data_IF_395519082238
#
_entry.id   IF_395519082238
#
_cell.length_a   1.000
_cell.length_b   1.000
_cell.length_c   1.000
_cell.angle_alpha   90.00
_cell.angle_beta   90.00
_cell.angle_gamma   90.00
#
_symmetry.space_group_name_H-M   'P 1'
#
loop_
_entity.id
_entity.type
_entity.pdbx_description
1 polymer ?
#
# COMPACT_ATOMS: atom_id res chain seq x y z
N UNK A 1 32.63 42.06 44.49
CA UNK A 1 33.55 40.38 44.43
C UNK A 1 32.55 40.71 42.82
N UNK A 2 33.15 40.97 41.59
CA UNK A 2 32.59 41.86 40.34
C UNK A 2 32.80 40.17 39.67
N UNK A 3 30.98 40.10 39.54
CA UNK A 3 30.86 38.36 38.72
C UNK A 3 31.55 38.36 37.13
N UNK A 4 32.59 37.81 36.64
CA UNK A 4 32.74 38.37 35.13
C UNK A 4 31.62 37.56 34.60
N UNK A 5 31.77 38.32 33.42
CA UNK A 5 30.73 38.30 32.25
C UNK A 5 30.70 36.32 32.04
N UNK A 6 30.12 35.67 32.06
CA UNK A 6 30.17 34.29 31.00
C UNK A 6 30.64 34.27 29.47
N UNK A 7 31.44 34.38 28.99
CA UNK A 7 31.53 34.31 27.58
C UNK A 7 30.77 33.95 26.44
N UNK A 8 29.63 34.56 26.22
CA UNK A 8 28.93 33.67 25.15
C UNK A 8 29.59 33.12 23.76
N UNK A 9 29.33 31.84 24.18
CA UNK A 9 29.97 30.91 22.49
C UNK A 9 29.84 31.99 21.71
N UNK A 10 30.34 32.12 20.30
CA UNK A 10 29.92 32.13 19.17
C UNK A 10 29.02 30.94 18.26
N UNK A 11 28.15 31.16 17.63
CA UNK A 11 26.71 30.31 17.48
C UNK A 11 27.41 29.18 16.90
N UNK A 12 28.59 29.13 15.36
CA UNK A 12 29.30 28.42 14.89
C UNK A 12 30.03 27.01 16.12
N UNK A 13 30.74 27.63 17.05
CA UNK A 13 31.57 27.40 18.00
C UNK A 13 30.49 26.08 18.73
N UNK A 14 29.59 26.77 19.07
CA UNK A 14 28.66 26.01 19.61
C UNK A 14 28.21 24.54 18.90
N UNK A 15 28.08 24.51 17.88
CA UNK A 15 27.50 23.54 17.10
C UNK A 15 28.40 22.15 16.83
N UNK A 16 29.71 22.71 17.52
CA UNK A 16 30.85 21.59 17.81
C UNK A 16 30.44 20.85 18.96
N UNK A 17 29.97 21.29 20.46
CA UNK A 17 30.27 21.16 21.69
C UNK A 17 28.85 19.56 21.67
N UNK A 18 29.81 18.35 22.16
CA UNK A 18 29.37 17.19 22.08
C UNK A 18 27.69 17.39 22.59
N UNK A 19 27.46 17.81 23.51
CA UNK A 19 25.46 18.25 24.32
C UNK A 19 25.03 18.63 22.96
N UNK A 20 25.51 19.95 22.68
CA UNK A 20 24.66 20.93 21.09
C UNK A 20 24.48 19.41 19.94
N UNK A 21 25.68 18.69 19.49
CA UNK A 21 25.72 17.71 18.90
C UNK A 21 24.40 16.65 18.76
N UNK A 22 24.17 16.44 20.44
CA UNK A 22 23.39 15.29 20.64
C UNK A 22 21.80 15.58 20.74
N UNK A 23 21.66 16.88 21.14
CA UNK A 23 20.86 17.37 21.22
C UNK A 23 19.80 17.78 19.51
N UNK A 24 20.73 18.47 18.69
CA UNK A 24 20.38 18.84 17.42
C UNK A 24 20.11 17.30 16.20
N UNK A 25 20.61 16.34 16.71
CA UNK A 25 20.58 15.02 16.27
C UNK A 25 19.16 14.72 16.97
N UNK A 26 18.49 14.61 17.93
CA UNK A 26 17.71 14.30 18.05
C UNK A 26 16.38 15.08 17.59
N UNK A 27 16.36 16.29 17.40
CA UNK A 27 15.70 17.41 16.60
C UNK A 27 15.46 16.81 15.11
N UNK A 28 16.84 16.71 14.42
CA UNK A 28 16.68 15.76 12.72
C UNK A 28 15.88 14.29 13.39
N UNK A 29 15.95 14.20 14.37
CA UNK A 29 15.33 12.80 14.50
C UNK A 29 13.76 12.77 14.33
N UNK A 30 13.23 13.92 14.80
CA UNK A 30 12.06 14.38 15.00
C UNK A 30 11.90 14.78 14.26
N UNK A 31 12.54 15.96 12.96
CA UNK A 31 11.87 16.63 11.32
C UNK A 31 12.15 15.08 10.52
N UNK A 32 12.83 14.41 10.80
CA UNK A 32 13.07 13.19 9.85
C UNK A 32 11.75 12.31 9.90
N UNK A 33 11.39 12.05 10.95
CA UNK A 33 10.09 11.27 10.67
C UNK A 33 8.94 12.29 11.03
N UNK A 34 8.33 13.19 10.66
CA UNK A 34 7.61 14.34 9.84
C UNK A 34 7.67 14.44 8.53
N UNK A 35 6.83 13.48 7.43
CA UNK A 35 7.53 13.77 6.61
C UNK A 35 6.18 15.61 6.08
N UNK A 36 7.12 16.33 5.52
CA UNK A 36 6.81 17.35 4.71
C UNK A 36 5.71 18.32 4.84
N UNK A 37 4.80 18.19 6.17
CA UNK A 37 3.95 19.00 6.05
C UNK A 37 4.53 20.86 6.84
N UNK A 38 3.78 21.79 6.36
CA UNK A 38 4.41 23.10 7.24
C UNK A 38 4.70 22.66 8.63
N UNK A 39 5.51 23.14 9.09
CA UNK A 39 6.13 22.43 10.13
C UNK A 39 5.68 23.94 10.78
N UNK A 40 4.50 24.26 11.05
CA UNK A 40 3.56 25.22 12.06
C UNK A 40 4.62 25.01 14.20
N UNK A 41 4.38 23.80 14.00
CA UNK A 41 4.98 23.33 15.88
C UNK A 41 6.58 23.37 15.84
N UNK A 42 6.75 24.07 17.48
CA UNK A 42 7.84 24.04 17.64
C UNK A 42 8.59 22.29 17.98
N UNK A 43 9.98 22.05 17.21
CA UNK A 43 10.15 21.17 18.01
C UNK A 43 10.82 20.88 19.42
N UNK A 44 10.25 20.32 20.55
CA UNK A 44 10.43 20.55 21.94
C UNK A 44 11.15 19.09 22.00
N UNK A 45 12.54 19.46 22.77
CA UNK A 45 13.33 18.80 23.53
C UNK A 45 13.74 19.05 24.96
N UNK A 46 12.87 17.57 25.59
CA UNK A 46 13.73 18.16 27.17
C UNK A 46 15.29 18.06 27.70
N UNK A 47 15.82 18.43 28.61
CA UNK A 47 16.74 18.97 28.79
C UNK A 47 17.13 17.77 29.82
N UNK A 48 16.56 16.56 29.94
CA UNK A 48 16.38 15.79 31.03
C UNK A 48 17.76 15.16 31.32
N UNK A 49 18.33 14.13 31.87
CA UNK A 49 19.41 13.27 32.36
C UNK A 49 19.76 12.14 31.06
N UNK A 50 18.98 11.57 30.61
CA UNK A 50 18.82 11.27 29.41
C UNK A 50 19.46 12.14 28.35
N UNK A 51 19.15 12.99 27.85
CA UNK A 51 19.35 13.81 26.70
C UNK A 51 20.56 14.62 26.57
N UNK A 52 20.40 15.33 28.09
CA UNK A 52 22.16 15.90 28.79
C UNK A 52 22.46 15.82 30.00
N UNK A 53 23.07 14.32 29.75
CA UNK A 53 23.91 13.95 30.62
C UNK A 53 25.01 14.73 31.54
N UNK A 54 25.50 15.64 30.43
CA UNK A 54 26.24 16.82 31.18
C UNK A 54 25.64 17.27 31.78
N UNK A 55 24.85 17.92 32.41
CA UNK A 55 24.22 18.99 32.70
C UNK A 55 23.29 18.12 34.65
N UNK A 56 23.12 17.24 34.01
CA UNK A 56 22.63 16.42 35.04
C UNK A 56 23.82 15.23 36.13
N UNK A 57 24.53 14.71 34.80
CA UNK A 57 25.60 13.80 35.63
C UNK A 57 27.10 14.57 35.86
N UNK A 58 27.08 16.04 35.48
CA UNK A 58 28.92 16.50 35.45
C UNK A 58 28.98 16.27 36.67
N UNK A 59 30.65 16.23 36.70
CA UNK A 59 31.53 15.86 37.67
C UNK A 59 32.18 16.80 38.08
N UNK A 60 31.92 17.96 37.99
CA UNK A 60 31.60 19.09 38.72
C UNK A 60 31.17 20.00 38.37
N UNK A 61 30.94 21.45 39.27
CA UNK A 61 29.65 22.86 39.05
C UNK A 61 30.51 23.42 38.03
N UNK A 62 32.00 23.25 37.78
CA UNK A 62 32.41 24.08 36.65
C UNK A 62 31.88 23.15 35.20
N UNK A 63 31.98 21.85 35.25
CA UNK A 63 31.83 21.53 33.70
C UNK A 63 30.03 21.23 33.57
N UNK A 64 29.30 21.52 34.25
CA UNK A 64 28.04 21.71 34.60
C UNK A 64 27.58 23.18 34.16
N UNK A 65 28.69 24.55 34.27
CA UNK A 65 28.32 25.26 34.09
C UNK A 65 28.69 25.48 32.23
N UNK A 66 29.90 25.03 32.01
CA UNK A 66 29.99 24.91 30.73
C UNK A 66 29.25 24.02 29.95
N UNK A 67 27.97 22.92 30.73
CA UNK A 67 27.68 22.53 29.72
C UNK A 67 26.34 23.49 29.28
N UNK A 68 25.80 24.51 30.75
CA UNK A 68 24.58 25.20 30.29
C UNK A 68 25.63 26.44 29.45
N UNK A 69 26.03 27.10 29.33
CA UNK A 69 27.02 27.98 28.74
C UNK A 69 26.40 27.45 27.16
N UNK A 70 27.01 26.28 26.60
CA UNK A 70 26.43 25.38 25.51
C UNK A 70 25.21 25.94 24.74
N UNK A 71 24.30 25.71 26.09
CA UNK A 71 22.96 25.63 25.99
C UNK A 71 22.42 26.78 25.39
N UNK A 72 22.88 28.13 26.16
CA UNK A 72 22.64 29.56 26.27
C UNK A 72 23.03 30.39 24.75
N UNK A 73 24.37 29.37 24.36
CA UNK A 73 24.58 29.84 22.81
C UNK A 73 23.50 29.37 21.79
N UNK A 74 22.91 27.75 22.00
CA UNK A 74 21.79 27.50 21.46
C UNK A 74 20.55 28.99 20.96
N UNK A 75 20.34 29.22 22.10
CA UNK A 75 19.05 30.40 22.27
C UNK A 75 19.60 31.73 22.01
N UNK A 76 21.00 32.29 22.54
CA UNK A 76 21.25 33.08 21.74
C UNK A 76 21.61 33.07 20.19
N UNK A 77 21.61 32.25 19.99
CA UNK A 77 21.86 32.17 18.46
C UNK A 77 20.43 32.23 17.58
N UNK A 78 19.21 32.23 18.31
CA UNK A 78 17.73 31.98 17.94
C UNK A 78 17.54 30.98 17.56
N UNK A 79 18.25 30.00 17.88
CA UNK A 79 17.84 28.43 17.03
C UNK A 79 16.89 27.80 18.18
N UNK A 80 16.32 28.14 19.44
CA UNK A 80 15.82 28.06 20.20
C UNK A 80 15.46 28.95 21.61
N UNK A 81 14.16 28.78 21.85
CA UNK A 81 13.75 29.28 23.33
C UNK A 81 13.89 28.24 24.07
N UNK A 82 14.49 28.57 25.78
CA UNK A 82 14.27 27.69 26.73
C UNK A 82 13.16 27.75 27.37
N UNK A 83 12.56 26.87 28.23
CA UNK A 83 11.22 27.24 29.42
C UNK A 83 11.38 26.03 29.99
N UNK A 84 10.78 25.99 30.99
CA UNK A 84 10.60 25.37 32.68
C UNK A 84 9.31 24.64 32.68
N UNK A 85 9.13 23.88 33.19
CA UNK A 85 7.76 22.57 33.13
C UNK A 85 7.62 23.30 34.67
N UNK A 86 8.49 23.40 35.74
CA UNK A 86 8.16 23.73 37.18
C UNK A 86 8.97 25.10 37.45
N UNK A 87 7.46 25.82 36.93
CA UNK A 87 7.83 27.32 37.43
C UNK A 87 8.40 27.78 38.72
N UNK A 88 9.46 27.36 39.74
CA UNK A 88 9.95 27.03 40.96
C UNK A 88 10.76 28.62 41.11
N UNK A 89 10.43 29.22 42.30
CA UNK A 89 11.70 30.77 41.90
C UNK A 89 13.05 30.20 42.60
N UNK A 90 13.47 29.49 42.92
CA UNK A 90 14.43 28.86 43.99
C UNK A 90 14.62 27.62 43.46
N UNK A 91 16.53 27.41 43.09
CA UNK A 91 16.78 25.64 42.77
C UNK A 91 17.36 25.90 41.58
N UNK A 92 18.32 24.85 41.42
CA UNK A 92 19.07 25.02 40.57
C UNK A 92 18.02 24.53 38.63
N UNK A 93 19.29 25.08 37.66
CA UNK A 93 18.16 25.14 36.55
C UNK A 93 17.60 23.62 36.17
N UNK A 94 18.40 23.10 36.23
CA UNK A 94 18.11 21.07 35.96
C UNK A 94 16.99 20.92 36.62
N UNK A 95 16.85 21.11 37.92
CA UNK A 95 15.83 20.63 38.90
C UNK A 95 14.31 21.43 38.40
N UNK A 96 14.17 22.39 37.63
CA UNK A 96 13.16 22.67 36.82
C UNK A 96 12.88 22.01 35.98
N UNK A 97 12.97 21.11 35.73
CA UNK A 97 12.24 20.85 34.38
C UNK A 97 12.84 21.04 32.64
N UNK A 98 13.76 22.02 32.22
CA UNK A 98 13.87 21.91 31.28
C UNK A 98 13.72 21.84 30.45
N UNK A 99 13.08 22.58 29.36
CA UNK A 99 13.01 22.39 27.89
C UNK A 99 13.85 23.49 26.34
N UNK A 100 14.18 22.88 25.49
CA UNK A 100 14.05 23.87 24.38
C UNK A 100 12.79 23.36 23.43
N UNK A 101 12.76 24.64 22.65
CA UNK A 101 11.62 24.80 21.64
C UNK A 101 12.40 25.18 20.62
N UNK A 102 12.55 24.65 19.06
CA UNK A 102 13.31 25.17 18.24
C UNK A 102 12.07 25.15 17.13
N UNK A 103 12.67 26.95 16.72
CA UNK A 103 11.66 27.38 15.88
C UNK A 103 13.37 28.16 14.85
N UNK A 104 13.01 27.68 14.10
CA UNK A 104 14.33 28.10 12.91
C UNK A 104 13.25 28.37 11.46
N UNK A 105 14.47 29.33 10.31
CA UNK A 105 14.27 29.37 9.02
C UNK A 105 14.89 27.91 8.63
N UNK A 106 14.77 27.22 7.06
CA UNK A 106 14.55 26.12 6.60
C UNK A 106 16.88 26.19 6.46
N UNK A 107 17.28 27.95 6.45
CA UNK A 107 19.19 27.82 6.58
C UNK A 107 19.41 27.18 7.67
N UNK A 108 18.51 27.44 8.82
CA UNK A 108 19.56 27.06 9.58
C UNK A 108 19.43 25.09 9.81
N UNK A 109 18.13 24.79 9.28
CA UNK A 109 18.26 23.11 9.17
C UNK A 109 19.17 22.78 8.27
N UNK A 110 19.67 23.06 7.29
CA UNK A 110 20.79 23.26 6.39
C UNK A 110 22.16 23.42 7.06
N UNK A 111 22.07 24.27 7.94
CA UNK A 111 23.52 24.64 8.76
C UNK A 111 23.90 23.15 9.90
N UNK A 112 22.46 22.74 10.59
CA UNK A 112 22.67 21.79 11.14
C UNK A 112 22.90 20.03 10.49
N UNK A 113 21.97 20.15 9.40
CA UNK A 113 22.63 19.00 8.77
C UNK A 113 23.79 18.88 8.36
N UNK A 114 24.33 19.82 7.53
CA UNK A 114 26.02 19.72 6.84
C UNK A 114 26.50 19.56 8.09
N UNK A 115 26.50 20.37 9.28
CA UNK A 115 26.99 20.15 10.86
C UNK A 115 27.44 18.82 11.15
N UNK A 116 26.55 18.07 11.07
CA UNK A 116 25.56 16.27 11.41
C UNK A 116 26.49 15.28 10.18
N UNK A 117 26.91 15.93 9.17
CA UNK A 117 26.51 15.37 8.24
C UNK A 117 25.96 14.38 7.78
N UNK A 118 24.48 14.67 7.94
CA UNK A 118 23.21 14.20 8.10
C UNK A 118 22.04 14.49 6.51
N UNK A 119 22.06 14.40 5.47
CA UNK A 119 21.47 14.53 4.58
C UNK A 119 19.91 15.14 4.74
N UNK A 120 19.03 16.25 3.91
CA UNK A 120 17.34 15.30 4.11
C UNK A 120 17.33 14.38 3.44
N UNK A 121 15.91 13.88 4.75
CA UNK A 121 15.75 12.35 4.09
C UNK A 121 15.22 12.58 2.93
N UNK A 122 14.98 12.44 1.87
CA UNK A 122 13.71 12.49 0.48
C UNK A 122 12.41 12.35 0.86
N UNK A 123 11.40 13.55 0.28
CA UNK A 123 10.59 13.31 0.68
C UNK A 123 9.65 12.15 0.16
N UNK A 124 8.84 11.21 0.81
CA UNK A 124 8.42 10.33 -0.21
C UNK A 124 7.52 10.41 -1.14
N UNK A 125 7.46 9.59 -2.24
CA UNK A 125 6.33 9.73 -3.21
C UNK A 125 5.02 10.39 -3.05
N UNK A 126 4.64 9.33 -2.10
CA UNK A 126 3.19 9.63 -1.34
C UNK A 126 2.65 10.91 -0.29
N UNK A 127 3.98 11.63 0.11
CA UNK A 127 4.08 12.68 1.20
C UNK A 127 4.25 13.74 -0.06
N UNK A 128 4.57 13.63 -1.30
CA UNK A 128 4.96 14.73 -2.52
C UNK A 128 3.51 14.66 -2.80
N UNK A 129 2.87 13.34 -3.22
CA UNK A 129 1.89 13.37 -3.46
C UNK A 129 0.13 14.45 -3.17
N UNK A 130 0.68 13.89 -1.69
CA UNK A 130 -0.21 14.75 -1.03
C UNK A 130 -0.48 16.50 -0.77
N UNK A 131 1.16 16.92 -0.81
CA UNK A 131 1.62 18.44 -0.67
C UNK A 131 1.35 19.35 -2.03
N UNK A 132 1.66 18.71 -3.28
CA UNK A 132 0.91 19.03 -4.51
C UNK A 132 -0.36 18.59 -4.65
N UNK A 133 -0.95 17.65 -4.28
CA UNK A 133 -2.44 17.59 -4.49
C UNK A 133 -3.27 18.86 -3.59
N UNK A 134 -2.44 19.05 -2.38
CA UNK A 134 -3.43 20.23 -1.70
C UNK A 134 -3.28 21.93 -1.78
N UNK A 135 -2.09 21.79 -3.36
CA UNK A 135 -1.86 22.98 -3.86
C UNK A 135 -2.94 23.04 -5.18
N UNK A 136 -3.66 22.31 -5.49
CA UNK A 136 -4.49 22.15 -6.31
C UNK A 136 -5.81 22.65 -5.67
N UNK A 137 -6.84 23.69 -5.95
CA UNK A 137 -7.87 23.81 -5.70
C UNK A 137 -8.91 23.06 -6.55
N UNK A 138 -8.78 21.35 -5.76
CA UNK A 138 -9.79 20.85 -6.30
C UNK A 138 -11.18 20.87 -5.98
N UNK A 139 -12.17 21.27 -6.71
CA UNK A 139 -13.77 21.08 -6.76
C UNK A 139 -14.02 19.90 -6.61
N UNK A 140 -14.10 19.66 -5.23
CA UNK A 140 -14.73 18.14 -5.09
C UNK A 140 -14.69 17.87 -3.42
N UNK A 141 -15.90 16.94 -3.02
CA UNK A 141 -15.79 16.51 -2.02
C UNK A 141 -14.99 16.10 -1.15
N UNK A 142 -15.35 16.50 0.23
CA UNK A 142 -14.46 15.69 1.53
C UNK A 142 -14.04 14.36 1.29
N UNK A 143 -15.08 14.00 0.92
CA UNK A 143 -14.65 12.25 1.19
C UNK A 143 -13.91 11.66 -0.61
N UNK A 144 -14.46 12.68 -1.46
CA UNK A 144 -13.54 12.12 -2.98
C UNK A 144 -12.15 12.61 -2.83
N UNK A 145 -11.72 14.09 -1.91
CA UNK A 145 -10.78 14.60 -1.69
C UNK A 145 -9.39 13.32 -0.69
N UNK A 146 -10.19 13.15 0.66
CA UNK A 146 -9.41 12.09 1.29
C UNK A 146 -8.93 10.69 0.41
N UNK A 147 -9.96 10.27 -0.82
CA UNK A 147 -9.92 9.18 -1.15
C UNK A 147 -8.87 9.39 -1.88
N UNK A 148 -8.50 10.53 -2.95
CA UNK A 148 -7.22 10.64 -3.84
C UNK A 148 -5.94 10.60 -3.22
N UNK A 149 -6.08 11.86 -2.26
CA UNK A 149 -4.76 11.87 -1.08
C UNK A 149 -4.17 10.08 -0.53
N UNK A 150 -5.44 9.54 -0.57
CA UNK A 150 -4.28 8.04 0.20
C UNK A 150 -4.35 7.16 -0.71
N UNK A 151 -4.59 7.69 -2.06
CA UNK A 151 -4.49 6.63 -3.16
C UNK A 151 -3.37 7.44 -4.25
N UNK A 152 -1.75 7.42 -4.29
CA UNK A 152 -0.98 8.29 -5.08
C UNK A 152 -1.06 6.97 -6.44
N UNK A 153 -1.14 7.75 -7.26
CA UNK A 153 -0.24 6.85 -8.52
C UNK A 153 1.06 7.22 -8.91
N UNK A 154 1.42 6.14 -8.58
CA UNK A 154 2.84 5.95 -8.91
C UNK A 154 3.58 5.69 -10.38
N UNK A 155 4.31 6.21 -11.22
CA UNK A 155 5.16 5.85 -12.39
C UNK A 155 6.55 5.71 -12.08
N UNK A 156 7.48 4.81 -12.15
CA UNK A 156 8.39 4.60 -11.30
C UNK A 156 9.73 6.07 -12.23
N UNK A 157 8.96 6.46 -13.37
CA UNK A 157 10.52 7.28 -14.37
C UNK A 157 9.58 8.72 -14.45
N UNK A 158 8.67 8.64 -13.44
CA UNK A 158 7.80 10.21 -13.66
C UNK A 158 7.88 10.82 -12.61
N UNK A 159 7.61 11.98 -12.23
CA UNK A 159 7.79 12.76 -11.04
C UNK A 159 6.84 13.01 -10.63
N UNK A 160 6.08 13.42 -9.56
CA UNK A 160 4.39 13.77 -8.48
C UNK A 160 4.10 14.82 -9.98
N UNK A 161 4.72 15.96 -10.00
CA UNK A 161 4.13 16.64 -10.66
C UNK A 161 3.61 16.12 -11.88
N UNK A 162 4.65 15.34 -12.81
CA UNK A 162 4.40 15.02 -14.07
C UNK A 162 2.59 14.01 -14.28
N UNK A 163 2.43 13.17 -13.38
CA UNK A 163 1.74 12.14 -12.96
C UNK A 163 0.42 13.14 -12.42
N UNK A 164 0.13 13.93 -11.92
CA UNK A 164 -0.62 14.91 -11.01
C UNK A 164 -1.64 15.59 -12.46
N UNK A 165 -0.37 16.06 -13.06
CA UNK A 165 -0.96 16.88 -14.33
C UNK A 165 -2.33 15.97 -14.75
N UNK A 166 -1.39 14.87 -15.33
CA UNK A 166 -2.15 13.70 -16.16
C UNK A 166 -3.06 12.99 -15.32
N UNK A 167 -3.01 12.79 -14.28
CA UNK A 167 -4.54 12.11 -13.71
C UNK A 167 -5.34 13.51 -13.65
N UNK A 168 -4.86 14.92 -13.42
CA UNK A 168 -6.10 15.91 -13.44
C UNK A 168 -6.55 15.99 -14.67
N UNK A 169 -6.41 15.93 -15.87
CA UNK A 169 -6.27 15.60 -17.82
C UNK A 169 -7.40 14.69 -17.77
N UNK A 170 -7.63 13.76 -16.93
CA UNK A 170 -9.04 12.86 -17.07
C UNK A 170 -10.71 13.47 -16.75
N UNK A 171 -10.81 14.48 -16.29
CA UNK A 171 -11.61 15.79 -16.34
C UNK A 171 -12.17 15.92 -17.55
N UNK A 172 -11.22 16.26 -18.22
CA UNK A 172 -11.26 16.93 -19.88
C UNK A 172 -12.20 16.10 -20.96
N UNK A 173 -12.02 14.63 -20.63
CA UNK A 173 -12.57 13.63 -21.39
C UNK A 173 -13.70 12.89 -20.61
N UNK A 174 -13.82 13.80 -19.49
CA UNK A 174 -14.95 12.82 -18.83
C UNK A 174 -16.35 12.28 -19.58
N UNK A 175 -16.67 13.54 -20.08
CA UNK A 175 -17.90 12.70 -21.08
C UNK A 175 -17.79 12.02 -22.37
N UNK A 176 -16.64 11.24 -22.83
CA UNK A 176 -16.45 10.18 -23.74
C UNK A 176 -17.01 8.98 -23.36
N UNK A 177 -17.42 8.13 -24.17
CA UNK A 177 -17.72 6.84 -23.74
C UNK A 177 -16.46 6.19 -24.23
N UNK A 178 -15.55 5.71 -22.91
CA UNK A 178 -13.91 5.38 -23.53
C UNK A 178 -14.28 4.31 -22.35
N UNK A 179 -13.22 3.01 -22.35
CA UNK A 179 -13.01 2.11 -21.27
C UNK A 179 -11.93 2.58 -20.36
N UNK A 180 -11.62 2.46 -19.34
CA UNK A 180 -11.11 3.20 -18.30
C UNK A 180 -9.74 3.02 -19.10
N UNK A 181 -9.24 1.83 -19.75
CA UNK A 181 -7.85 1.48 -20.07
C UNK A 181 -7.19 2.57 -21.25
N UNK A 182 -8.72 2.64 -21.51
CA UNK A 182 -8.17 4.00 -23.25
C UNK A 182 -7.93 5.14 -22.28
N UNK A 183 -8.85 5.48 -21.59
CA UNK A 183 -8.40 6.44 -20.57
C UNK A 183 -7.15 7.02 -20.20
N UNK A 184 -6.45 5.81 -19.35
CA UNK A 184 -5.52 5.42 -18.57
C UNK A 184 -4.65 5.71 -20.24
N UNK A 185 -4.29 5.10 -21.30
CA UNK A 185 -3.27 5.17 -21.98
C UNK A 185 -3.69 6.48 -22.56
N UNK A 186 -4.32 7.28 -23.12
CA UNK A 186 -4.89 8.81 -23.48
C UNK A 186 -3.90 9.77 -21.77
N UNK A 187 -4.44 9.34 -20.95
CA UNK A 187 -4.03 10.15 -20.31
C UNK A 187 -2.57 9.98 -19.77
N UNK A 188 -1.96 8.92 -19.86
CA UNK A 188 -0.68 8.54 -18.99
C UNK A 188 0.63 7.77 -20.21
N UNK A 189 1.03 8.39 -20.69
CA UNK A 189 1.89 8.56 -22.46
C UNK A 189 1.64 6.89 -22.85
N UNK A 190 0.26 6.61 -23.34
CA UNK A 190 0.12 5.23 -23.43
C UNK A 190 0.23 4.23 -22.82
N UNK A 191 0.59 4.32 -21.15
CA UNK A 191 0.20 3.19 -20.63
C UNK A 191 -1.04 3.18 -20.15
N UNK A 192 -1.98 1.89 -20.42
CA UNK A 192 -3.03 1.38 -20.45
C UNK A 192 -3.62 0.92 -19.70
N UNK A 193 -2.37 0.32 -18.28
CA UNK A 193 -2.86 -0.08 -17.04
C UNK A 193 -2.46 0.84 -15.92
N UNK A 194 -2.36 1.70 -15.87
CA UNK A 194 -1.91 3.00 -14.53
C UNK A 194 -3.53 2.77 -14.01
N UNK A 195 -4.30 3.03 -14.48
CA UNK A 195 -5.96 2.95 -13.91
C UNK A 195 -6.51 1.71 -13.52
N UNK A 196 -6.31 0.52 -13.52
CA UNK A 196 -6.55 -0.69 -13.30
C UNK A 196 -6.25 -0.75 -12.02
N UNK A 197 -8.36 -1.36 -11.53
CA UNK A 197 -8.20 -1.54 -10.06
C UNK A 197 -8.54 -0.03 -9.47
N UNK A 198 -8.15 1.42 -10.21
CA UNK A 198 -8.42 2.51 -9.49
C UNK A 198 -9.54 2.99 -10.61
N UNK A 199 -10.66 2.83 -10.37
CA UNK A 199 -12.23 3.20 -11.39
C UNK A 199 -12.33 4.26 -10.24
N UNK A 200 -12.50 3.92 -8.70
CA UNK A 200 -13.22 4.37 -7.31
C UNK A 200 -12.28 6.01 -7.01
N UNK A 201 -10.75 5.86 -7.71
CA UNK A 201 -9.89 6.66 -7.29
C UNK A 201 -10.35 7.89 -8.66
N UNK A 202 -10.37 7.71 -9.55
CA UNK A 202 -10.72 8.19 -11.04
C UNK A 202 -12.69 8.57 -10.62
N UNK A 203 -13.47 7.72 -10.06
CA UNK A 203 -14.92 8.24 -9.72
C UNK A 203 -14.34 9.34 -8.48
N UNK A 204 -14.00 9.70 -7.62
CA UNK A 204 -13.50 10.75 -6.86
C UNK A 204 -12.92 11.72 -7.24
N UNK A 205 -12.24 11.38 -8.60
CA UNK A 205 -11.47 12.90 -9.09
C UNK A 205 -12.50 13.61 -9.90
N UNK A 206 -13.74 12.56 -10.74
CA UNK A 206 -14.71 13.31 -10.88
C UNK A 206 -15.85 14.00 -10.35
N UNK A 207 -15.73 13.49 -8.63
CA UNK A 207 -16.78 13.65 -7.75
C UNK A 207 -18.25 12.76 -8.22
N UNK A 208 -18.07 11.59 -8.66
CA UNK A 208 -19.39 11.07 -8.63
C UNK A 208 -18.94 9.54 -7.81
N UNK A 209 -20.67 8.73 -7.92
CA UNK A 209 -20.59 7.79 -7.07
C UNK A 209 -19.80 6.86 -7.79
N UNK A 210 -20.23 6.63 -9.38
CA UNK A 210 -19.35 5.66 -9.95
C UNK A 210 -18.24 5.78 -10.94
N UNK A 211 -17.59 5.29 -11.28
CA UNK A 211 -16.48 5.62 -12.27
C UNK A 211 -17.57 5.77 -13.77
N UNK A 212 -17.42 6.72 -14.75
CA UNK A 212 -18.08 7.15 -16.08
C UNK A 212 -17.73 5.72 -16.88
N UNK A 213 -16.15 5.47 -16.75
CA UNK A 213 -15.50 5.08 -17.33
C UNK A 213 -15.74 3.15 -17.48
N UNK A 214 -16.24 3.04 -18.48
CA UNK A 214 -16.13 1.24 -18.24
C UNK A 214 -15.26 0.60 -18.02
N UNK A 215 -15.20 -0.79 -17.11
CA UNK A 215 -13.73 -1.60 -16.64
C UNK A 215 -14.08 -2.01 -18.27
N UNK A 216 -12.96 -2.83 -18.72
CA UNK A 216 -12.75 -4.16 -19.80
C UNK A 216 -13.48 -5.12 -19.07
N UNK A 217 -14.57 -5.63 -20.10
CA UNK A 217 -15.19 -7.17 -19.37
C UNK A 217 -14.03 -8.30 -19.21
N UNK A 218 -14.15 -9.20 -18.61
CA UNK A 218 -13.66 -10.14 -18.07
C UNK A 218 -14.02 -11.36 -19.42
N UNK A 219 -12.74 -11.90 -19.71
CA UNK A 219 -12.88 -12.78 -21.04
C UNK A 219 -13.25 -14.26 -20.10
N UNK A 220 -13.98 -14.55 -20.43
CA UNK A 220 -14.46 -16.06 -20.30
C UNK A 220 -14.65 -17.24 -21.33
N UNK A 221 -13.76 -17.86 -21.22
CA UNK A 221 -13.57 -19.42 -22.37
C UNK A 221 -14.92 -20.35 -21.62
N UNK A 222 -16.06 -20.91 -21.97
CA UNK A 222 -16.81 -21.25 -21.39
C UNK A 222 -17.48 -22.70 -22.08
N UNK A 223 -17.39 -24.15 -21.22
CA UNK A 223 -17.70 -25.30 -22.32
C UNK A 223 -18.92 -25.66 -21.04
N UNK A 224 -20.23 -25.26 -22.03
CA UNK A 224 -21.61 -25.77 -20.85
C UNK A 224 -22.06 -26.89 -21.52
N UNK A 225 -22.02 -27.85 -20.62
CA UNK A 225 -22.89 -29.12 -20.54
C UNK A 225 -24.54 -29.07 -20.96
N UNK A 226 -25.10 -30.12 -21.35
CA UNK A 226 -26.44 -30.01 -22.07
C UNK A 226 -27.52 -29.41 -20.54
N UNK A 227 -27.11 -30.24 -19.12
CA UNK A 227 -28.16 -29.93 -18.05
C UNK A 227 -26.51 -28.82 -16.97
N UNK A 228 -26.35 -27.86 -17.36
CA UNK A 228 -25.52 -27.26 -16.20
C UNK A 228 -26.33 -26.92 -15.29
N UNK A 229 -25.68 -27.33 -14.11
CA UNK A 229 -26.15 -27.67 -12.38
C UNK A 229 -25.01 -26.71 -11.89
N UNK A 230 -23.74 -26.83 -11.97
CA UNK A 230 -22.59 -26.16 -11.45
C UNK A 230 -20.97 -25.75 -12.17
N UNK A 231 -20.58 -24.97 -11.69
CA UNK A 231 -19.38 -24.04 -11.81
C UNK A 231 -18.29 -24.55 -11.61
N UNK A 232 -16.87 -24.95 -12.42
CA UNK A 232 -16.25 -25.07 -12.23
C UNK A 232 -15.07 -23.86 -13.33
N UNK A 233 -14.31 -23.14 -12.19
CA UNK A 233 -13.31 -22.00 -12.26
C UNK A 233 -11.87 -22.77 -12.78
N UNK A 234 -11.50 -22.32 -13.64
CA UNK A 234 -9.99 -23.04 -14.20
C UNK A 234 -9.38 -21.75 -14.40
N UNK A 235 -7.76 -21.92 -13.80
CA UNK A 235 -7.12 -20.73 -14.04
C UNK A 235 -6.04 -21.12 -15.39
N UNK A 236 -5.61 -22.50 -15.53
CA UNK A 236 -4.80 -22.99 -16.20
C UNK A 236 -5.76 -23.21 -17.78
N UNK A 237 -4.97 -22.83 -18.70
CA UNK A 237 -6.40 -22.93 -20.13
C UNK A 237 -5.61 -24.19 -20.64
N UNK A 238 -4.37 -25.28 -20.08
CA UNK A 238 -4.55 -26.22 -21.22
C UNK A 238 -5.10 -27.82 -20.06
N UNK A 239 -5.47 -26.93 -18.63
CA UNK A 239 -6.10 -27.87 -18.12
C UNK A 239 -7.51 -27.77 -18.45
N UNK A 240 -7.89 -26.29 -18.49
CA UNK A 240 -9.66 -26.51 -19.48
C UNK A 240 -9.79 -27.27 -20.92
N UNK A 241 -9.34 -27.38 -21.18
CA UNK A 241 -8.84 -27.89 -22.71
C UNK A 241 -8.89 -29.39 -22.39
N UNK A 242 -8.12 -29.98 -21.48
CA UNK A 242 -7.92 -31.14 -20.81
C UNK A 242 -9.32 -31.50 -20.33
N UNK A 243 -10.04 -31.31 -19.80
CA UNK A 243 -11.42 -31.31 -18.91
C UNK A 243 -12.47 -31.37 -20.13
N UNK A 244 -11.97 -30.21 -20.93
CA UNK A 244 -13.54 -29.95 -21.87
C UNK A 244 -13.30 -31.31 -22.78
N UNK A 245 -12.57 -31.88 -22.83
CA UNK A 245 -12.31 -33.26 -24.24
C UNK A 245 -12.46 -34.40 -23.79
N UNK A 246 -12.38 -34.18 -22.00
CA UNK A 246 -12.52 -35.66 -21.17
C UNK A 246 -14.42 -35.82 -20.85
N UNK A 247 -14.41 -37.27 -20.32
CA UNK A 247 -15.79 -37.63 -20.46
C UNK A 247 -16.76 -37.62 -19.23
N UNK A 248 -15.75 -37.28 -18.36
CA UNK A 248 -16.11 -36.89 -16.96
C UNK A 248 -16.67 -35.78 -15.94
N UNK A 249 -16.75 -34.88 -16.51
CA UNK A 249 -17.39 -34.10 -15.78
C UNK A 249 -19.12 -33.83 -15.16
N UNK A 250 -20.17 -34.86 -16.02
CA UNK A 250 -21.40 -34.43 -15.81
C UNK A 250 -21.76 -32.75 -16.17
N UNK A 251 -22.55 -32.58 -15.24
CA UNK A 251 -23.68 -31.42 -15.67
C UNK A 251 -22.83 -29.66 -15.18
N UNK A 252 -21.16 -30.18 -14.86
CA UNK A 252 -20.50 -28.77 -14.14
C UNK A 252 -19.83 -28.17 -15.66
N UNK A 253 -20.47 -27.15 -15.44
CA UNK A 253 -19.96 -25.96 -16.81
C UNK A 253 -18.60 -25.41 -16.45
N UNK A 254 -17.75 -25.54 -16.90
CA UNK A 254 -16.57 -25.06 -17.46
C UNK A 254 -15.99 -23.85 -17.64
N UNK A 255 -15.25 -23.06 -16.84
CA UNK A 255 -15.26 -21.64 -16.81
C UNK A 255 -14.00 -21.39 -16.93
N UNK A 256 -12.94 -21.09 -18.25
CA UNK A 256 -11.37 -20.24 -18.13
C UNK A 256 -11.64 -18.79 -18.20
N UNK A 257 -11.11 -18.48 -17.20
CA UNK A 257 -10.58 -16.70 -16.94
C UNK A 257 -9.47 -16.34 -16.91
N UNK A 258 -8.64 -16.22 -18.12
CA UNK A 258 -7.57 -15.58 -18.37
C UNK A 258 -7.49 -14.27 -17.50
N UNK A 259 -6.85 -14.05 -16.70
CA UNK A 259 -6.32 -12.51 -15.86
C UNK A 259 -7.41 -12.78 -14.51
N UNK A 260 -8.15 -13.71 -13.89
CA UNK A 260 -8.96 -13.14 -12.79
C UNK A 260 -8.80 -12.58 -11.76
N UNK A 261 -7.56 -12.15 -11.37
CA UNK A 261 -6.93 -11.44 -10.20
C UNK A 261 -7.83 -9.94 -10.19
N UNK A 262 -8.58 -9.80 -8.91
CA UNK A 262 -9.14 -8.67 -8.30
C UNK A 262 -10.83 -7.88 -9.64
N UNK A 263 -11.02 -9.15 -10.28
CA UNK A 263 -12.00 -8.71 -11.17
C UNK A 263 -13.46 -9.97 -10.75
N UNK A 264 -13.23 -10.64 -9.69
CA UNK A 264 -14.53 -11.49 -9.61
C UNK A 264 -15.96 -10.56 -8.96
N UNK A 265 -16.29 -9.68 -8.79
CA UNK A 265 -16.93 -8.62 -8.63
C UNK A 265 -18.03 -8.32 -9.89
N UNK A 266 -17.39 -8.48 -10.97
CA UNK A 266 -18.04 -8.51 -12.23
C UNK A 266 -18.64 -9.51 -12.87
N UNK A 267 -18.01 -10.44 -12.40
CA UNK A 267 -18.52 -11.62 -12.79
C UNK A 267 -20.19 -11.85 -13.05
N UNK A 268 -20.86 -11.23 -12.09
CA UNK A 268 -22.24 -11.36 -11.73
C UNK A 268 -22.94 -9.88 -12.70
N UNK A 269 -21.88 -9.14 -13.17
CA UNK A 269 -22.70 -8.01 -13.91
C UNK A 269 -22.52 -8.58 -15.55
N UNK A 270 -23.62 -8.63 -16.00
CA UNK A 270 -23.92 -8.70 -17.68
C UNK A 270 -23.48 -8.01 -18.37
N UNK A 271 -22.78 -7.21 -18.40
CA UNK A 271 -21.72 -5.88 -19.40
C UNK A 271 -20.05 -5.91 -18.07
N UNK A 272 -20.19 -6.77 -17.28
CA UNK A 272 -18.79 -7.20 -16.34
C UNK A 272 -17.65 -8.49 -17.09
N UNK A 273 -18.66 -9.42 -18.31
CA UNK A 273 -17.71 -10.65 -18.66
C UNK A 273 -18.26 -10.54 -19.98
N UNK A 274 -17.38 -10.62 -21.07
CA UNK A 274 -17.85 -11.42 -22.14
C UNK A 274 -17.06 -13.10 -22.07
N UNK A 275 -18.64 -13.58 -22.85
CA UNK A 275 -18.44 -15.08 -22.58
C UNK A 275 -18.55 -15.73 -24.13
N UNK A 276 -17.33 -16.79 -24.38
CA UNK A 276 -17.08 -16.89 -25.80
C UNK A 276 -17.59 -18.93 -25.11
N UNK A 277 -18.04 -19.53 -26.32
CA UNK A 277 -19.22 -20.62 -26.10
C UNK A 277 -18.05 -21.56 -26.49
N UNK A 278 -17.79 -23.03 -26.37
CA UNK A 278 -16.81 -23.73 -27.00
C UNK A 278 -18.24 -24.51 -27.91
N UNK A 279 -17.99 -24.90 -29.14
CA UNK A 279 -18.80 -25.33 -30.01
C UNK A 279 -19.82 -26.17 -29.67
N UNK A 280 -19.51 -26.97 -28.87
CA UNK A 280 -20.23 -28.36 -28.31
C UNK A 280 -21.53 -27.66 -27.50
N UNK A 281 -21.27 -26.54 -27.17
CA UNK A 281 -22.19 -25.97 -26.47
C UNK A 281 -23.74 -25.72 -26.97
N UNK A 282 -24.44 -25.95 -26.43
CA UNK A 282 -26.10 -25.96 -27.07
C UNK A 282 -26.39 -24.40 -26.52
N UNK A 283 -27.39 -23.78 -27.82
CA UNK A 283 -27.93 -22.43 -27.68
C UNK A 283 -28.70 -22.23 -26.07
N UNK A 284 -30.04 -23.26 -26.16
CA UNK A 284 -30.65 -23.70 -24.74
C UNK A 284 -29.73 -23.88 -23.58
N UNK A 285 -28.94 -24.65 -23.71
CA UNK A 285 -28.07 -24.94 -22.27
C UNK A 285 -27.38 -23.52 -21.92
N UNK A 286 -26.57 -22.49 -23.32
CA UNK A 286 -26.24 -21.53 -22.73
C UNK A 286 -26.82 -20.43 -22.10
N UNK A 287 -28.41 -20.05 -22.50
CA UNK A 287 -29.26 -19.58 -22.23
C UNK A 287 -29.49 -19.69 -20.17
N UNK A 288 -29.75 -20.98 -20.19
CA UNK A 288 -29.62 -21.97 -18.69
C UNK A 288 -28.56 -21.34 -18.03
N UNK A 289 -27.34 -21.66 -18.29
CA UNK A 289 -25.80 -20.91 -17.77
C UNK A 289 -25.94 -19.51 -17.73
N UNK A 290 -25.94 -18.56 -18.77
CA UNK A 290 -26.10 -17.52 -18.23
C UNK A 290 -27.12 -16.79 -17.28
N UNK A 291 -28.39 -17.41 -17.35
CA UNK A 291 -29.51 -17.23 -16.10
C UNK A 291 -28.70 -17.57 -14.50
N UNK A 292 -28.04 -18.25 -14.72
CA UNK A 292 -27.18 -19.33 -13.36
C UNK A 292 -26.01 -18.13 -13.22
N UNK A 293 -25.55 -17.87 -13.88
CA UNK A 293 -24.41 -17.29 -13.74
C UNK A 293 -24.83 -15.41 -13.66
N UNK A 294 -25.57 -14.90 -13.79
CA UNK A 294 -26.12 -13.82 -13.38
C UNK A 294 -27.05 -13.23 -12.85
N UNK A 295 -27.34 -14.42 -12.38
CA UNK A 295 -28.69 -14.35 -11.23
C UNK A 295 -28.30 -14.75 -9.69
N UNK A 296 -29.34 -14.16 -8.55
CA UNK A 296 -28.84 -14.79 -7.43
C UNK A 296 -28.99 -16.40 -7.16
N UNK A 297 -29.39 -17.26 -7.78
CA UNK A 297 -29.29 -18.15 -7.85
C UNK A 297 -28.21 -18.82 -6.95
N UNK A 298 -28.20 -19.53 -5.69
CA UNK A 298 -27.20 -20.13 -5.30
C UNK A 298 -27.06 -21.91 -6.20
N UNK A 299 -25.78 -22.12 -6.95
CA UNK A 299 -25.01 -22.79 -7.49
C UNK A 299 -24.19 -23.29 -7.18
N UNK A 300 -23.94 -24.87 -6.89
CA UNK A 300 -22.18 -25.14 -6.34
C UNK A 300 -21.43 -24.81 -7.92
N UNK A 301 -20.55 -24.19 -6.98
CA UNK A 301 -18.83 -23.66 -7.73
C UNK A 301 -17.87 -23.91 -6.95
N UNK A 302 -16.91 -24.73 -7.96
CA UNK A 302 -15.48 -24.98 -7.66
C UNK A 302 -14.82 -24.30 -8.66
N UNK A 303 -13.38 -24.31 -7.72
CA UNK A 303 -11.94 -23.75 -8.02
C UNK A 303 -10.70 -24.02 -8.47
N UNK A 304 -10.66 -24.30 -9.40
CA UNK A 304 -9.03 -25.18 -9.51
C UNK A 304 -7.94 -24.42 -10.69
N UNK A 305 -6.92 -24.33 -9.57
CA UNK A 305 -5.81 -23.55 -9.81
C UNK A 305 -3.91 -23.64 -9.64
N UNK A 306 -3.57 -22.82 -9.81
CA UNK A 306 -1.89 -23.47 -9.31
C UNK A 306 -2.13 -23.39 -7.68
N UNK A 307 -1.59 -24.21 -7.33
CA UNK A 307 -1.49 -24.70 -5.67
C UNK A 307 -0.60 -23.78 -5.28
N UNK A 308 -0.25 -21.90 -5.09
CA UNK A 308 0.37 -21.45 -4.47
C UNK A 308 -0.86 -20.22 -4.10
N UNK A 309 0.38 -19.36 -3.27
CA UNK A 309 -0.61 -18.35 -2.71
C UNK A 309 -1.65 -17.26 -3.50
N UNK A 310 -1.65 -17.52 -4.76
CA UNK A 310 -2.41 -16.61 -5.84
C UNK A 310 -3.24 -17.11 -5.94
N UNK A 311 -3.29 -18.67 -6.52
CA UNK A 311 -4.35 -19.44 -6.25
C UNK A 311 -4.88 -19.39 -5.58
N UNK A 312 -4.72 -19.99 -4.42
CA UNK A 312 -5.80 -19.16 -3.08
C UNK A 312 -6.29 -17.72 -2.54
N UNK A 313 -5.68 -17.13 -3.42
CA UNK A 313 -6.26 -15.64 -3.01
C UNK A 313 -7.64 -15.95 -4.30
N UNK A 314 -6.97 -15.97 -5.35
CA UNK A 314 -8.76 -16.27 -6.48
C UNK A 314 -9.43 -16.76 -6.22
N UNK A 315 -9.34 -18.06 -4.93
CA UNK A 315 -10.89 -18.76 -4.38
C UNK A 315 -11.37 -17.53 -3.29
N UNK A 316 -10.39 -17.44 -3.04
CA UNK A 316 -11.15 -16.15 -1.74
C UNK A 316 -11.72 -14.95 -2.52
N UNK A 317 -11.15 -14.87 -3.80
CA UNK A 317 -11.83 -13.57 -4.29
C UNK A 317 -13.43 -14.32 -5.15
N UNK A 318 -13.41 -15.10 -5.33
CA UNK A 318 -14.38 -15.94 -5.95
C UNK A 318 -15.67 -16.31 -4.85
N UNK A 319 -15.15 -16.15 -3.59
CA UNK A 319 -16.14 -16.44 -2.32
C UNK A 319 -16.57 -15.51 -2.47
N UNK A 320 -16.00 -14.07 -2.02
CA UNK A 320 -16.61 -12.90 -2.11
C UNK A 320 -18.19 -12.90 -3.25
N UNK A 321 -18.22 -13.68 -4.50
CA UNK A 321 -19.59 -13.46 -5.17
C UNK A 321 -19.93 -14.58 -5.13
N UNK A 322 -20.00 -15.82 -5.05
CA UNK A 322 -20.39 -17.05 -4.60
C UNK A 322 -19.86 -17.86 -3.06
N UNK A 323 -20.60 -17.47 -2.15
CA UNK A 323 -19.96 -17.81 -1.09
C UNK A 323 -19.84 -19.01 -0.78
N UNK A 324 -20.77 -19.92 -1.55
CA UNK A 324 -20.48 -21.48 -1.20
C UNK A 324 -19.19 -22.07 -2.26
N UNK A 325 -18.33 -21.33 -3.05
CA UNK A 325 -17.32 -21.72 -3.63
C UNK A 325 -16.43 -22.74 -2.98
N UNK A 326 -15.69 -23.38 -3.61
CA UNK A 326 -15.06 -24.70 -2.69
C UNK A 326 -13.89 -24.79 -3.78
N UNK A 327 -13.01 -25.40 -2.88
CA UNK A 327 -11.96 -25.76 -3.77
C UNK A 327 -12.04 -26.98 -4.46
N UNK A 328 -11.78 -27.51 -6.27
CA UNK A 328 -12.43 -28.16 -6.34
C UNK A 328 -11.25 -30.07 -6.08
N UNK A 329 -12.00 -30.80 -5.44
CA UNK A 329 -10.95 -31.96 -4.54
C UNK A 329 -10.60 -32.36 -5.92
N UNK A 330 -11.15 -32.63 -6.65
CA UNK A 330 -10.20 -34.09 -7.82
C UNK A 330 -9.34 -33.67 -8.66
N UNK A 331 -9.17 -32.15 -8.68
CA UNK A 331 -7.98 -31.35 -9.30
C UNK A 331 -7.19 -31.20 -8.17
N UNK A 332 -7.39 -31.15 -6.49
CA UNK A 332 -6.18 -30.66 -5.93
C UNK A 332 -5.95 -31.26 -5.34
N UNK A 333 -6.27 -32.84 -4.87
CA UNK A 333 -5.90 -33.99 -4.41
C UNK A 333 -4.99 -34.23 -4.61
N UNK A 334 -4.46 -34.56 -6.15
CA UNK A 334 -2.95 -35.36 -6.77
C UNK A 334 -2.23 -34.03 -6.58
N UNK A 335 -2.12 -33.15 -6.85
CA UNK A 335 -1.08 -31.80 -6.17
C UNK A 335 -1.19 -31.94 -4.88
N UNK A 336 -1.88 -31.83 -4.10
CA UNK A 336 -1.73 -32.37 -3.10
C UNK A 336 -0.91 -32.86 -2.28
N UNK A 337 -1.04 -34.35 -3.03
CA UNK A 337 -0.09 -35.30 -2.29
C UNK A 337 1.14 -35.55 -2.66
N UNK A 338 1.07 -35.24 -4.28
CA UNK A 338 3.07 -34.61 -5.33
C UNK A 338 3.61 -33.61 -4.20
N UNK A 339 2.85 -32.18 -3.78
CA UNK A 339 3.73 -31.35 -2.86
C UNK A 339 3.91 -32.22 -1.54
N UNK A 340 3.26 -32.72 -0.38
CA UNK A 340 3.37 -33.41 0.58
C UNK A 340 4.83 -34.52 -0.09
N UNK A 341 4.43 -35.28 -0.84
CA UNK A 341 5.69 -35.78 -1.33
C UNK A 341 7.16 -34.99 -1.86
N UNK A 342 7.15 -34.36 -1.94
CA UNK A 342 8.43 -33.42 -1.41
C UNK A 342 8.44 -32.51 -3.08
N UNK A 343 7.72 -32.78 -4.43
CA UNK A 343 7.46 -32.50 -5.44
C UNK A 343 7.34 -30.28 -5.37
N UNK A 344 7.27 -30.29 -6.40
CA UNK A 344 6.77 -28.87 -6.79
C UNK A 344 8.30 -27.99 -6.50
N UNK A 345 8.29 -26.33 -6.62
CA UNK A 345 8.90 -25.68 -7.15
C UNK A 345 9.02 -24.41 -5.78
N UNK A 346 10.24 -23.59 -5.19
CA UNK A 346 10.33 -22.97 -4.49
C UNK A 346 9.62 -21.39 -5.50
N UNK A 347 9.67 -20.66 -4.55
CA UNK A 347 8.87 -19.27 -5.21
C UNK A 347 9.61 -18.76 -6.03
N UNK A 348 11.32 -18.78 -5.85
CA UNK A 348 12.11 -17.79 -6.31
C UNK A 348 12.32 -18.59 -7.80
N UNK A 349 12.34 -20.03 -7.92
CA UNK A 349 12.62 -20.75 -9.48
C UNK A 349 11.55 -20.11 -9.88
N UNK A 350 10.31 -20.17 -9.56
CA UNK A 350 9.16 -19.63 -10.56
C UNK A 350 8.80 -18.44 -10.72
N UNK A 351 10.07 -17.32 -10.26
CA UNK A 351 9.48 -16.32 -10.31
C UNK A 351 8.10 -15.12 -9.24
N UNK A 352 7.78 -16.41 -8.54
CA UNK A 352 6.89 -16.18 -7.78
C UNK A 352 6.96 -15.51 -6.65
N UNK A 353 8.34 -14.80 -6.23
CA UNK A 353 8.30 -14.18 -4.73
C UNK A 353 8.11 -13.62 -4.15
N UNK A 354 6.97 -12.82 -4.86
CA UNK A 354 6.48 -11.52 -4.79
C UNK A 354 5.00 -11.80 -4.23
N UNK A 355 4.67 -13.28 -4.14
CA UNK A 355 3.25 -13.40 -3.67
C UNK A 355 2.94 -13.28 -2.57
N UNK A 356 1.78 -12.26 -2.12
CA UNK A 356 1.18 -12.29 -0.18
C UNK A 356 1.06 -13.93 -0.04
N UNK A 357 1.16 -14.26 1.29
CA UNK A 357 0.75 -15.38 1.89
C UNK A 357 -0.66 -14.75 2.27
N UNK A 358 -1.79 -15.86 1.72
CA UNK A 358 -3.08 -15.65 2.48
C UNK A 358 -3.20 -16.05 4.02
N UNK A 359 -3.90 -15.64 4.85
CA UNK A 359 -4.12 -16.04 6.04
C UNK A 359 -5.42 -16.88 5.57
N UNK A 360 -6.27 -16.51 4.72
CA UNK A 360 -7.72 -17.45 5.31
C UNK A 360 -8.14 -17.49 3.66
N UNK A 361 -8.82 -18.57 2.85
CA UNK A 361 -9.72 -18.48 2.02
C UNK A 361 -11.17 -18.74 2.26
N UNK A 362 -11.71 -18.99 3.33
CA UNK A 362 -13.04 -19.24 3.88
C UNK A 362 -13.61 -20.89 3.45
N UNK A 363 -12.77 -21.35 2.40
CA UNK A 363 -13.12 -22.62 2.17
C UNK A 363 -12.66 -23.79 3.17
N UNK A 364 -13.12 -24.14 3.65
CA UNK A 364 -12.36 -25.43 4.84
C UNK A 364 -11.25 -25.96 4.61
N UNK A 365 -11.41 -26.89 3.39
CA UNK A 365 -10.39 -27.83 2.54
C UNK A 365 -9.13 -27.03 1.99
N UNK A 366 -9.39 -25.94 1.52
CA UNK A 366 -8.70 -24.97 1.28
C UNK A 366 -7.66 -24.14 2.31
N UNK A 367 -7.84 -24.16 3.58
CA UNK A 367 -7.49 -24.22 4.50
C UNK A 367 -7.11 -24.54 5.48
N UNK A 368 -7.50 -25.71 5.58
CA UNK A 368 -7.17 -26.80 6.48
C UNK A 368 -5.67 -27.76 6.11
N UNK A 369 -5.70 -28.29 4.50
CA UNK A 369 -5.34 -28.90 3.59
C UNK A 369 -4.30 -27.86 2.94
N UNK A 370 -4.84 -27.34 1.99
CA UNK A 370 -4.00 -26.98 1.15
C UNK A 370 -3.29 -25.79 1.15
N UNK A 371 -3.57 -24.55 2.35
CA UNK A 371 -2.93 -23.97 2.61
C UNK A 371 -1.59 -24.34 4.20
N UNK A 372 -2.26 -24.65 4.80
CA UNK A 372 -1.28 -25.79 5.43
C UNK A 372 -0.60 -26.33 4.58
N UNK A 373 -0.50 -27.33 3.15
CA UNK A 373 0.88 -28.03 2.96
C UNK A 373 1.53 -26.69 2.78
N UNK A 374 1.45 -25.96 2.01
CA UNK A 374 1.85 -24.43 1.03
C UNK A 374 2.49 -23.96 2.71
N UNK A 375 2.38 -23.98 3.26
CA UNK A 375 3.20 -23.10 4.90
C UNK A 375 3.76 -24.25 4.90
N UNK A 376 3.67 -25.12 5.08
CA UNK A 376 4.60 -26.59 5.44
C UNK A 376 5.65 -26.85 5.01
N UNK A 377 5.73 -26.66 3.53
CA UNK A 377 6.14 -27.11 2.33
C UNK A 377 7.50 -26.00 2.06
N UNK A 378 6.87 -24.75 2.17
CA UNK A 378 7.09 -23.70 1.37
C UNK A 378 7.39 -23.30 0.25
N UNK A 379 6.85 -24.66 -1.34
CA UNK A 379 6.83 -25.05 -2.61
C UNK A 379 5.48 -24.48 -3.29
N UNK A 380 5.28 -24.59 -4.35
CA UNK A 380 4.17 -24.19 -5.11
C UNK A 380 4.38 -25.37 -6.09
N UNK A 381 3.48 -25.51 -6.88
CA UNK A 381 2.89 -26.74 -7.82
C UNK A 381 1.85 -26.25 -8.68
N UNK A 382 2.35 -26.03 -9.80
CA UNK A 382 1.56 -25.27 -10.92
C UNK A 382 0.62 -26.34 -11.46
N UNK A 383 -0.51 -25.83 -11.86
CA UNK A 383 -1.52 -26.51 -12.27
C UNK A 383 -1.57 -27.28 -13.51
N UNK A 384 -1.81 -28.25 -13.67
CA UNK A 384 -0.99 -29.64 -14.92
C UNK A 384 -2.27 -30.53 -15.33
#
# INVERSE_FOLDING_TARGET
MTSEPTAIMEPHAALNEPLVRRILARVLDRLDAQPGTERTNPVRINLDAQTAPDIHEAESLSARAVAWASIDGVVAAGWATIDYRKHRRHGAREEREPYLDFRWPDAVEDLMRENLNRPRKATSYASQWRIRLAQQNLSVSATSLAKILATPIEISTRSVDEVLCRFLSIRDIAGEPLFLREVSSRAFWGLSKVLDGRADVVAALLDCDECPFAEQPIVLNVHVPTEPQAFLFIENHVAFERLRTGDNLGDTALIFSSGFRGAAARLRKSNGCSAYYSRASMPSAVSTFEGMLFSAVDVPVFFWGDLDYSGMAILASLRTIFPSAQAWKPGYDPMLERLRAGDGHSPTESGKERQRAIERTGCAYADEELLRALRATGRFLDQE
#
